data_IF_755600618891
#
_entry.id   IF_755600618891
#
_cell.length_a   1.000
_cell.length_b   1.000
_cell.length_c   1.000
_cell.angle_alpha   90.00
_cell.angle_beta   90.00
_cell.angle_gamma   90.00
#
_symmetry.space_group_name_H-M   'P 1'
#
loop_
_entity.id
_entity.type
_entity.pdbx_description
1 polymer ?
#
# COMPACT_ATOMS: atom_id res chain seq x y z
N UNK A 1 36.20 -10.31 30.79
CA UNK A 1 35.25 -11.57 29.88
C UNK A 1 34.10 -10.77 29.61
N UNK A 2 32.95 -10.20 30.78
CA UNK A 2 31.81 -10.22 30.57
C UNK A 2 31.31 -9.37 29.39
N UNK A 3 32.07 -7.98 29.14
CA UNK A 3 31.46 -7.20 28.02
C UNK A 3 31.52 -7.89 27.10
N UNK A 4 32.34 -8.65 26.65
CA UNK A 4 32.40 -9.47 24.76
C UNK A 4 30.68 -10.39 24.76
N UNK A 5 30.55 -10.96 25.89
CA UNK A 5 28.85 -11.30 26.05
C UNK A 5 28.09 -10.64 25.53
N UNK A 6 27.86 -9.26 26.61
CA UNK A 6 26.91 -8.06 26.23
C UNK A 6 26.99 -7.86 24.93
N UNK A 7 28.70 -7.90 24.03
CA UNK A 7 28.40 -7.44 22.82
C UNK A 7 27.53 -8.36 21.82
N UNK A 8 27.85 -9.57 21.99
CA UNK A 8 27.65 -10.97 21.22
C UNK A 8 25.96 -10.70 21.01
N UNK A 9 25.44 -10.50 22.79
CA UNK A 9 23.61 -10.38 22.64
C UNK A 9 23.19 -9.71 22.10
N UNK A 10 23.65 -8.05 22.36
CA UNK A 10 23.41 -7.01 21.46
C UNK A 10 23.22 -7.13 19.88
N UNK A 11 24.30 -7.68 19.31
CA UNK A 11 24.33 -7.59 17.84
C UNK A 11 23.07 -9.64 17.44
N UNK A 12 23.55 -9.94 18.28
CA UNK A 12 22.38 -11.31 17.85
C UNK A 12 20.58 -10.60 18.01
N UNK A 13 20.37 -9.65 18.73
CA UNK A 13 18.93 -9.24 19.45
C UNK A 13 19.13 -8.40 17.88
N UNK A 14 20.33 -7.43 17.96
CA UNK A 14 19.97 -6.46 16.06
C UNK A 14 19.73 -7.22 14.74
N UNK A 15 20.45 -8.51 14.86
CA UNK A 15 20.24 -9.74 13.79
C UNK A 15 18.75 -9.74 13.80
N UNK A 16 18.48 -10.29 14.90
CA UNK A 16 16.49 -10.70 15.20
C UNK A 16 16.00 -9.83 14.37
N UNK A 17 15.98 -8.24 14.53
CA UNK A 17 15.33 -7.60 14.46
C UNK A 17 14.91 -6.82 13.02
N UNK A 18 16.42 -7.26 12.13
CA UNK A 18 16.79 -6.80 10.75
C UNK A 18 16.32 -8.22 9.78
N UNK A 19 16.43 -9.18 10.82
CA UNK A 19 15.51 -10.60 9.72
C UNK A 19 14.00 -10.39 10.35
N UNK A 20 13.21 -9.80 10.93
CA UNK A 20 11.51 -9.92 11.57
C UNK A 20 11.37 -8.73 10.39
N UNK A 21 12.09 -7.19 10.24
CA UNK A 21 11.66 -6.45 9.41
C UNK A 21 12.17 -6.71 7.71
N UNK A 22 12.77 -7.26 7.29
CA UNK A 22 12.95 -8.08 6.15
C UNK A 22 11.83 -9.09 6.04
N UNK A 23 11.41 -9.86 6.97
CA UNK A 23 10.42 -11.14 6.61
C UNK A 23 9.03 -10.23 6.73
N UNK A 24 8.64 -9.32 7.34
CA UNK A 24 7.28 -8.44 7.48
C UNK A 24 7.39 -7.99 6.13
N UNK A 25 8.39 -7.47 5.45
CA UNK A 25 8.57 -6.60 3.78
C UNK A 25 8.31 -7.56 3.11
N UNK A 26 8.99 -9.03 3.08
CA UNK A 26 8.63 -10.09 1.97
C UNK A 26 6.93 -10.50 2.01
N UNK A 27 6.21 -10.53 3.59
CA UNK A 27 4.97 -10.84 3.23
C UNK A 27 4.06 -10.01 2.87
N UNK A 28 4.27 -8.55 3.26
CA UNK A 28 3.42 -7.77 2.55
C UNK A 28 3.70 -7.62 0.82
N UNK A 29 4.69 -7.37 0.82
CA UNK A 29 4.89 -7.69 -0.77
C UNK A 29 4.16 -8.75 -1.75
N UNK A 30 4.58 -10.02 -0.56
CA UNK A 30 3.49 -11.06 -1.38
C UNK A 30 2.18 -10.90 -0.65
N UNK A 31 1.75 -10.78 -0.48
CA UNK A 31 0.21 -10.32 -0.26
C UNK A 31 -0.45 -9.51 -0.91
N UNK A 32 0.43 -8.22 -1.21
CA UNK A 32 0.27 -7.01 -2.01
C UNK A 32 -0.11 -7.92 -3.81
N UNK A 33 1.06 -8.61 -3.46
CA UNK A 33 1.53 -8.57 -5.45
C UNK A 33 0.47 -10.30 -6.12
N UNK A 34 -0.11 -10.84 -4.21
CA UNK A 34 -1.04 -12.04 -5.23
C UNK A 34 -2.51 -11.31 -5.44
N UNK A 35 -2.88 -9.86 -4.24
CA UNK A 35 -4.11 -8.99 -4.42
C UNK A 35 -4.29 -8.71 -5.80
N UNK A 36 -3.16 -7.97 -6.64
CA UNK A 36 -3.25 -7.10 -7.59
C UNK A 36 -2.86 -8.03 -8.95
N UNK A 37 -2.78 -9.67 -8.46
CA UNK A 37 -2.74 -10.97 -9.96
C UNK A 37 -4.47 -11.47 -9.75
N UNK A 38 -5.03 -11.43 -8.89
CA UNK A 38 -6.33 -11.99 -8.43
C UNK A 38 -7.23 -10.79 -8.20
N UNK A 39 -7.08 -9.34 -8.39
CA UNK A 39 -8.14 -8.85 -7.91
C UNK A 39 -9.60 -8.71 -9.38
N UNK A 40 -10.74 -8.78 -8.68
CA UNK A 40 -11.62 -8.39 -9.62
C UNK A 40 -11.65 -7.55 -10.80
N UNK A 41 -12.01 -7.64 -11.99
CA UNK A 41 -12.23 -6.45 -13.28
C UNK A 41 -12.48 -5.21 -12.58
N UNK A 42 -13.35 -5.23 -11.59
CA UNK A 42 -13.75 -4.23 -11.17
C UNK A 42 -12.78 -2.85 -10.48
N UNK A 43 -11.88 -3.99 -9.52
CA UNK A 43 -10.79 -3.59 -8.60
C UNK A 43 -10.02 -2.73 -9.48
N UNK A 44 -9.67 -3.71 -10.24
CA UNK A 44 -8.48 -3.45 -11.31
C UNK A 44 -8.94 -2.09 -12.07
N UNK A 45 -10.15 -1.79 -12.51
CA UNK A 45 -10.53 -0.50 -12.97
C UNK A 45 -10.44 0.54 -11.91
N UNK A 46 -10.64 0.48 -10.71
CA UNK A 46 -10.42 1.43 -9.65
C UNK A 46 -9.08 1.96 -9.57
N UNK A 47 -8.23 0.32 -9.46
CA UNK A 47 -6.84 0.77 -9.36
C UNK A 47 -6.41 1.26 -10.67
N UNK A 48 -6.87 1.32 -11.63
CA UNK A 48 -6.34 1.72 -13.34
C UNK A 48 -6.42 3.16 -13.48
N UNK A 49 -7.56 3.36 -12.62
CA UNK A 49 -7.82 4.93 -12.74
C UNK A 49 -6.81 5.90 -11.64
N UNK A 50 -6.43 5.21 -10.28
CA UNK A 50 -5.28 5.24 -9.60
C UNK A 50 -4.22 5.61 -10.06
N UNK A 51 -3.62 4.96 -11.11
CA UNK A 51 -2.85 4.73 -11.67
C UNK A 51 -2.26 5.67 -12.89
N UNK A 52 -3.75 6.04 -13.62
CA UNK A 52 -3.49 7.13 -14.59
C UNK A 52 -3.23 8.47 -14.07
N UNK A 53 -3.50 8.90 -13.14
CA UNK A 53 -3.37 10.17 -11.86
C UNK A 53 -2.73 9.68 -10.62
N UNK A 54 -1.82 9.14 -10.63
CA UNK A 54 -0.70 8.91 -9.15
C UNK A 54 -0.65 10.03 -8.30
N UNK A 55 -1.20 11.19 -8.93
CA UNK A 55 -1.10 13.17 -8.23
C UNK A 55 -2.11 13.30 -7.85
N UNK A 56 -3.38 13.14 -7.94
CA UNK A 56 -4.70 13.18 -7.62
C UNK A 56 -4.89 12.28 -6.53
N UNK A 57 -5.83 13.13 -5.71
CA UNK A 57 -7.13 12.46 -4.67
C UNK A 57 -8.15 11.84 -5.76
N UNK A 58 -8.54 10.47 -4.83
CA UNK A 58 -9.91 10.08 -5.77
C UNK A 58 -11.19 10.28 -4.70
N UNK A 59 -12.08 10.27 -4.60
CA UNK A 59 -13.37 10.03 -3.50
C UNK A 59 -13.65 8.52 -3.95
N UNK A 60 -13.78 8.05 -2.44
CA UNK A 60 -14.55 6.22 -2.45
C UNK A 60 -15.35 6.76 -1.35
N UNK A 61 -15.83 5.68 -1.14
CA UNK A 61 -16.82 4.98 0.00
C UNK A 61 -16.47 4.25 1.02
N UNK A 62 -16.42 4.70 2.25
CA UNK A 62 -15.62 4.07 3.06
C UNK A 62 -16.45 2.44 3.16
N UNK A 63 -17.84 2.60 3.07
CA UNK A 63 -18.60 1.40 3.31
C UNK A 63 -18.04 0.07 2.14
N UNK A 64 -17.67 0.51 0.95
CA UNK A 64 -17.25 -0.74 -0.42
C UNK A 64 -16.33 -1.02 0.73
N UNK A 65 -16.20 -2.49 0.55
CA UNK A 65 -15.41 -3.68 0.69
C UNK A 65 -14.40 -3.65 0.00
N UNK A 66 -13.71 -2.83 -1.09
CA UNK A 66 -13.28 -2.32 -2.00
C UNK A 66 -11.79 -1.61 -1.78
N UNK A 67 -12.95 -0.38 -0.81
CA UNK A 67 -12.18 0.74 -0.39
C UNK A 67 -11.29 -0.19 1.00
N UNK A 68 -11.88 -0.73 1.94
CA UNK A 68 -11.58 -1.24 2.90
C UNK A 68 -10.27 -2.33 2.97
N UNK A 69 -10.07 -3.37 1.61
CA UNK A 69 -9.11 -3.97 1.03
C UNK A 69 -8.20 -3.12 0.28
N UNK A 70 -7.92 -2.03 -0.35
CA UNK A 70 -7.38 -1.22 -0.70
C UNK A 70 -6.31 -0.48 0.18
N UNK A 71 -6.95 -0.23 0.91
CA UNK A 71 -6.80 0.62 2.38
C UNK A 71 -5.87 -0.54 3.45
N UNK A 72 -6.37 -1.04 3.72
CA UNK A 72 -5.77 -2.22 4.98
C UNK A 72 -4.51 -2.74 4.16
N UNK A 73 -4.34 -3.07 2.61
CA UNK A 73 -2.92 -3.58 1.79
C UNK A 73 -2.24 -2.51 1.70
N UNK A 74 -2.69 -1.04 1.85
CA UNK A 74 -1.73 -0.09 1.68
C UNK A 74 -1.45 0.30 0.46
N UNK A 75 -2.46 0.12 -0.03
CA UNK A 75 -2.35 0.56 -1.65
C UNK A 75 -3.30 1.69 -1.89
N UNK A 76 -4.10 2.34 -1.27
CA UNK A 76 -4.11 3.48 -1.26
C UNK A 76 -4.47 4.06 0.51
N UNK A 77 -3.77 5.08 0.45
CA UNK A 77 -3.43 5.90 1.74
C UNK A 77 -5.03 6.87 1.78
N UNK A 78 -5.61 6.96 3.21
CA UNK A 78 -6.42 8.13 3.20
C UNK A 78 -5.82 9.32 3.38
N UNK A 79 -6.46 10.14 2.47
CA UNK A 79 -5.89 11.28 2.33
C UNK A 79 -6.71 12.38 3.70
N UNK A 80 -5.51 12.49 4.63
CA UNK A 80 -6.35 13.33 5.76
C UNK A 80 -6.49 14.79 5.87
N UNK A 81 -7.52 15.52 5.30
CA UNK A 81 -8.32 17.11 4.93
C UNK A 81 -8.83 17.45 6.58
N UNK A 82 -7.89 17.35 7.41
CA UNK A 82 -8.34 17.88 8.78
C UNK A 82 -8.41 19.22 8.53
N UNK A 83 -8.34 19.85 7.30
CA UNK A 83 -7.97 21.32 7.63
C UNK A 83 -8.85 22.55 6.14
N UNK A 84 -9.31 21.32 5.54
CA UNK A 84 -10.24 21.98 3.87
C UNK A 84 -11.80 22.24 4.54
N UNK A 85 -12.15 22.84 5.25
CA UNK A 85 -13.98 23.05 5.51
C UNK A 85 -14.43 22.85 4.14
N UNK A 86 -14.37 23.09 3.32
CA UNK A 86 -14.76 23.53 2.10
C UNK A 86 -15.11 21.80 1.25
N UNK A 87 -15.18 20.81 1.15
CA UNK A 87 -15.60 19.69 0.88
C UNK A 87 -16.41 18.96 1.21
N UNK A 88 -17.62 19.51 0.38
CA UNK A 88 -18.87 18.59 0.75
C UNK A 88 -19.18 17.17 0.26
N UNK A 89 -18.04 16.77 1.35
CA UNK A 89 -18.22 14.91 1.78
C UNK A 89 -19.37 14.51 2.49
N UNK A 90 -20.26 13.58 1.64
CA UNK A 90 -21.07 12.46 2.74
C UNK A 90 -20.38 12.13 3.26
N UNK A 91 -21.09 12.03 4.76
CA UNK A 91 -20.43 11.24 5.94
C UNK A 91 -19.96 10.00 5.50
N UNK A 92 -20.08 9.22 4.50
CA UNK A 92 -19.46 7.75 4.08
C UNK A 92 -18.34 8.31 2.97
N UNK A 93 -18.10 9.31 2.67
CA UNK A 93 -16.91 9.54 1.44
C UNK A 93 -15.43 10.02 2.02
N UNK A 94 -14.64 9.27 1.62
CA UNK A 94 -13.26 9.83 1.92
C UNK A 94 -12.04 10.18 0.84
N UNK A 95 -11.70 10.88 0.81
CA UNK A 95 -10.22 11.19 -0.19
C UNK A 95 -8.89 9.95 -0.14
N UNK A 96 -8.53 9.52 -1.53
CA UNK A 96 -7.80 8.79 -1.15
C UNK A 96 -6.81 8.62 -2.21
N UNK A 97 -5.47 8.64 -2.42
CA UNK A 97 -4.28 8.38 -2.95
C UNK A 97 -3.56 7.15 -3.00
N UNK A 98 -3.19 6.83 -4.18
CA UNK A 98 -2.04 5.95 -4.36
C UNK A 98 -1.08 5.67 -3.75
N UNK A 99 -0.68 4.83 -2.67
CA UNK A 99 0.71 4.36 -2.20
C UNK A 99 1.52 4.37 -2.70
N UNK A 100 2.62 5.66 -3.26
CA UNK A 100 3.60 5.85 -4.25
C UNK A 100 4.59 4.85 -3.99
N UNK A 101 4.70 4.05 -3.09
CA UNK A 101 5.48 3.05 -3.03
C UNK A 101 5.22 1.32 -4.30
N UNK A 102 3.63 1.48 -3.82
CA UNK A 102 2.51 0.49 -4.75
C UNK A 102 2.78 1.08 -6.44
N UNK A 103 2.52 2.04 -6.03
CA UNK A 103 2.74 2.66 -7.68
C UNK A 103 4.42 2.65 -8.35
N UNK A 104 5.11 2.89 -7.61
CA UNK A 104 6.29 2.78 -8.02
C UNK A 104 6.84 1.35 -8.58
N UNK A 105 6.10 0.19 -7.71
CA UNK A 105 6.40 -1.79 -7.74
C UNK A 105 5.61 -2.02 -8.86
N UNK A 106 4.09 -1.54 -9.15
CA UNK A 106 3.48 -1.75 -10.28
C UNK A 106 3.74 -1.37 -11.61
N UNK A 107 4.48 0.16 -11.88
CA UNK A 107 5.54 0.64 -12.71
C UNK A 107 6.55 -0.60 -13.05
N UNK A 108 6.96 -0.94 -12.17
CA UNK A 108 8.66 -1.94 -11.88
C UNK A 108 8.63 -3.24 -12.70
N UNK A 109 7.34 -3.83 -12.42
CA UNK A 109 7.25 -5.32 -12.72
C UNK A 109 6.30 -5.32 -14.00
N UNK A 110 6.64 -6.08 -15.15
CA UNK A 110 6.33 -6.01 -16.17
C UNK A 110 4.80 -6.47 -16.60
N UNK A 111 4.46 -7.56 -15.32
CA UNK A 111 3.05 -8.65 -15.76
C UNK A 111 2.38 -7.45 -15.28
N UNK A 112 2.48 -6.31 -14.12
CA UNK A 112 1.63 -5.21 -14.05
C UNK A 112 1.51 -3.95 -14.39
N UNK A 113 2.44 -3.85 -15.15
CA UNK A 113 2.46 -2.84 -15.96
C UNK A 113 1.40 -3.09 -17.15
N UNK A 114 1.64 -4.43 -17.94
CA UNK A 114 0.84 -5.01 -18.81
C UNK A 114 -0.94 -5.46 -18.12
N UNK A 115 -1.17 -4.70 -16.92
CA UNK A 115 -2.93 -4.89 -16.30
C UNK A 115 -3.34 -3.63 -16.30
N UNK A 116 -2.47 -2.44 -15.80
CA UNK A 116 -2.80 -1.74 -15.16
C UNK A 116 -2.24 -0.17 -15.74
N UNK A 117 -1.36 -0.34 -16.64
CA UNK A 117 -0.89 0.86 -17.29
C UNK A 117 -0.93 0.76 -18.92
N UNK A 118 -1.14 -0.87 -19.68
CA UNK A 118 -1.29 -0.75 -20.79
C UNK A 118 -2.82 -1.02 -20.96
N UNK A 119 -3.41 -0.08 -21.73
CA UNK A 119 -4.84 0.07 -22.27
C UNK A 119 -4.84 -0.98 -23.49
#
# INVERSE_FOLDING_TARGET
MEWKYFLILFFLVLLIIILMDFCDKKIWFYKLKKYLTTCSSLEQEILKTFCKEPNTVHKLNDKHKITHVLSNLFIIIKYDNNDDENINLQPQQSFYYINPKVYKLMKKYQKFKKIYFIN
#
